data_IF_620432012890
#
_entry.id   IF_620432012890
#
_cell.length_a   1.000
_cell.length_b   1.000
_cell.length_c   1.000
_cell.angle_alpha   90.00
_cell.angle_beta   90.00
_cell.angle_gamma   90.00
#
_symmetry.space_group_name_H-M   'P 1'
#
loop_
_entity.id
_entity.type
_entity.pdbx_description
1 polymer ?
#
# COMPACT_ATOMS: atom_id res chain seq x y z
N UNK A 1 -36.68 -52.28 -141.04
CA UNK A 1 -36.92 -52.95 -139.76
C UNK A 1 -35.93 -52.97 -138.34
N UNK A 2 -34.39 -53.40 -138.90
CA UNK A 2 -33.55 -53.93 -138.19
C UNK A 2 -33.25 -52.71 -137.59
N UNK A 3 -33.18 -51.40 -137.85
CA UNK A 3 -32.54 -49.85 -136.92
C UNK A 3 -33.56 -49.47 -135.86
N UNK A 4 -34.65 -49.77 -136.26
CA UNK A 4 -35.80 -49.33 -135.62
C UNK A 4 -36.16 -50.30 -134.60
N UNK A 5 -35.38 -51.86 -134.95
CA UNK A 5 -35.44 -53.05 -134.06
C UNK A 5 -34.28 -52.32 -132.72
N UNK A 6 -33.20 -52.25 -133.27
CA UNK A 6 -32.16 -51.82 -132.02
C UNK A 6 -31.93 -50.62 -131.37
N UNK A 7 -32.96 -49.30 -132.08
CA UNK A 7 -33.03 -48.08 -131.10
C UNK A 7 -34.52 -48.75 -130.15
N UNK A 8 -35.72 -49.00 -130.70
CA UNK A 8 -36.64 -50.25 -129.71
C UNK A 8 -35.73 -50.92 -128.81
N UNK A 9 -34.71 -51.71 -128.72
CA UNK A 9 -34.17 -52.20 -128.17
C UNK A 9 -33.94 -51.75 -126.95
N UNK A 10 -32.49 -50.59 -127.20
CA UNK A 10 -32.12 -50.07 -126.46
C UNK A 10 -32.95 -49.11 -125.15
N UNK A 11 -33.97 -48.60 -125.82
CA UNK A 11 -35.24 -48.20 -124.99
C UNK A 11 -35.92 -48.88 -123.67
N UNK A 12 -36.13 -50.02 -125.14
CA UNK A 12 -36.52 -51.52 -124.16
C UNK A 12 -35.48 -51.75 -123.00
N UNK A 13 -34.47 -51.69 -122.92
CA UNK A 13 -33.28 -52.35 -121.91
C UNK A 13 -32.96 -50.94 -121.23
N UNK A 14 -33.17 -49.42 -121.31
CA UNK A 14 -33.37 -48.54 -120.05
C UNK A 14 -34.79 -48.58 -119.43
N UNK A 15 -35.85 -48.94 -119.94
CA UNK A 15 -37.10 -49.30 -119.49
C UNK A 15 -36.61 -50.64 -118.63
N UNK A 16 -36.55 -51.26 -119.04
CA UNK A 16 -36.18 -52.51 -118.21
C UNK A 16 -35.35 -52.57 -116.84
N UNK A 17 -33.76 -51.45 -117.20
CA UNK A 17 -32.80 -50.63 -115.99
C UNK A 17 -33.91 -50.02 -115.21
N UNK A 18 -34.58 -48.82 -116.02
CA UNK A 18 -34.91 -48.08 -114.63
C UNK A 18 -36.30 -49.31 -113.75
N UNK A 19 -36.68 -49.90 -114.45
CA UNK A 19 -37.79 -51.27 -113.74
C UNK A 19 -37.13 -51.75 -112.58
N UNK A 20 -35.98 -52.59 -113.05
CA UNK A 20 -34.49 -52.99 -111.88
C UNK A 20 -34.47 -52.35 -111.37
N UNK A 21 -34.29 -50.95 -111.44
CA UNK A 21 -33.85 -50.04 -110.14
C UNK A 21 -34.49 -49.89 -109.39
N UNK A 22 -36.31 -49.58 -110.05
CA UNK A 22 -37.29 -49.52 -108.96
C UNK A 22 -37.61 -50.79 -107.56
N UNK A 23 -37.11 -51.63 -108.37
CA UNK A 23 -37.02 -52.97 -108.00
C UNK A 23 -36.42 -53.43 -106.74
N UNK A 24 -35.18 -53.09 -106.78
CA UNK A 24 -34.02 -52.84 -106.23
C UNK A 24 -34.10 -51.95 -105.23
N UNK A 25 -34.93 -51.28 -105.64
CA UNK A 25 -35.26 -49.71 -104.35
C UNK A 25 -36.44 -50.15 -103.51
N UNK A 26 -37.36 -50.93 -104.01
CA UNK A 26 -38.61 -51.62 -103.40
C UNK A 26 -38.08 -52.90 -102.38
N UNK A 27 -37.27 -53.25 -103.19
CA UNK A 27 -36.61 -54.58 -101.94
C UNK A 27 -35.77 -54.56 -101.14
N UNK A 28 -34.76 -53.11 -101.22
CA UNK A 28 -34.13 -52.45 -100.34
C UNK A 28 -34.83 -52.02 -99.28
N UNK A 29 -36.05 -51.52 -99.31
CA UNK A 29 -36.79 -50.76 -98.56
C UNK A 29 -37.61 -51.84 -98.00
N UNK A 30 -38.19 -53.04 -98.41
CA UNK A 30 -38.75 -54.06 -97.45
C UNK A 30 -37.67 -55.08 -96.94
N UNK A 31 -36.45 -55.26 -97.26
CA UNK A 31 -35.62 -55.56 -96.59
C UNK A 31 -35.17 -55.03 -94.92
N UNK A 32 -34.90 -53.40 -95.53
CA UNK A 32 -35.02 -52.60 -94.42
C UNK A 32 -36.21 -52.62 -93.50
N UNK A 33 -37.28 -52.98 -93.95
CA UNK A 33 -38.33 -53.11 -92.91
C UNK A 33 -38.47 -54.37 -92.08
N UNK A 34 -37.78 -55.62 -92.78
CA UNK A 34 -37.71 -56.45 -92.37
C UNK A 34 -37.05 -56.80 -91.34
N UNK A 35 -35.82 -55.74 -91.48
CA UNK A 35 -34.50 -55.59 -90.30
C UNK A 35 -34.77 -55.17 -89.29
N UNK A 36 -35.95 -54.15 -89.29
CA UNK A 36 -36.24 -52.91 -88.15
C UNK A 36 -36.98 -54.17 -87.32
N UNK A 37 -38.15 -54.80 -88.08
CA UNK A 37 -38.98 -55.46 -87.23
C UNK A 37 -38.46 -56.95 -86.72
N UNK A 38 -37.19 -57.56 -87.46
CA UNK A 38 -36.57 -58.43 -86.74
C UNK A 38 -36.11 -57.90 -85.69
N UNK A 39 -35.02 -56.80 -86.05
CA UNK A 39 -34.82 -56.11 -84.06
C UNK A 39 -35.58 -56.11 -83.30
N UNK A 40 -36.93 -55.43 -83.43
CA UNK A 40 -38.24 -55.33 -82.33
C UNK A 40 -38.31 -56.52 -82.19
N UNK A 41 -38.51 -57.63 -82.55
CA UNK A 41 -38.69 -58.92 -81.95
C UNK A 41 -37.74 -59.67 -81.19
N UNK A 42 -36.97 -59.43 -81.72
CA UNK A 42 -35.62 -59.47 -80.92
C UNK A 42 -35.79 -59.05 -79.46
N UNK A 43 -35.55 -57.07 -79.34
CA UNK A 43 -35.87 -56.88 -78.20
C UNK A 43 -36.92 -56.98 -77.51
N UNK A 44 -38.07 -57.55 -78.16
CA UNK A 44 -39.58 -58.23 -77.31
C UNK A 44 -39.11 -59.14 -77.06
N UNK A 45 -38.58 -60.10 -77.38
CA UNK A 45 -37.95 -61.64 -76.91
C UNK A 45 -36.84 -61.63 -75.64
N UNK A 46 -36.24 -60.17 -75.81
CA UNK A 46 -34.91 -60.38 -74.79
C UNK A 46 -35.58 -59.68 -73.11
N UNK A 47 -36.64 -58.43 -73.68
CA UNK A 47 -37.67 -58.35 -72.83
C UNK A 47 -38.38 -58.94 -72.09
N UNK A 48 -38.62 -59.75 -72.91
CA UNK A 48 -39.65 -60.89 -72.03
C UNK A 48 -39.05 -61.88 -71.87
N UNK A 49 -37.81 -62.11 -72.06
CA UNK A 49 -36.59 -63.47 -71.37
C UNK A 49 -36.26 -62.29 -70.41
N UNK A 50 -36.08 -61.28 -69.90
CA UNK A 50 -35.83 -60.62 -68.74
C UNK A 50 -36.82 -60.57 -67.77
N UNK A 51 -38.14 -59.83 -67.91
CA UNK A 51 -39.40 -60.50 -67.59
C UNK A 51 -39.72 -61.93 -66.83
N UNK A 52 -38.98 -62.55 -67.33
CA UNK A 52 -39.60 -64.26 -66.98
C UNK A 52 -38.55 -64.32 -65.99
N UNK A 53 -37.27 -64.45 -66.17
CA UNK A 53 -36.30 -64.21 -65.41
C UNK A 53 -36.66 -63.90 -63.89
N UNK A 54 -36.97 -62.51 -63.94
CA UNK A 54 -36.99 -61.44 -63.11
C UNK A 54 -38.34 -62.07 -61.99
N UNK A 55 -39.36 -62.53 -62.68
CA UNK A 55 -40.81 -63.24 -61.93
C UNK A 55 -40.25 -64.82 -61.50
N UNK A 56 -39.29 -65.66 -62.16
CA UNK A 56 -38.56 -66.84 -61.59
C UNK A 56 -38.10 -66.28 -60.31
N UNK A 57 -37.10 -65.57 -60.16
CA UNK A 57 -36.54 -65.12 -59.12
C UNK A 57 -37.59 -64.35 -58.37
N UNK A 58 -38.63 -63.60 -57.97
CA UNK A 58 -39.08 -63.42 -57.08
C UNK A 58 -40.24 -64.60 -56.16
N UNK A 59 -40.74 -65.04 -57.37
CA UNK A 59 -41.13 -67.05 -57.04
C UNK A 59 -40.04 -67.44 -56.17
N UNK A 60 -38.52 -67.63 -56.12
CA UNK A 60 -37.82 -68.17 -55.79
C UNK A 60 -38.00 -67.55 -54.63
N UNK A 61 -37.60 -66.46 -54.52
CA UNK A 61 -37.18 -65.84 -53.06
C UNK A 61 -38.62 -65.91 -51.88
N UNK A 62 -40.05 -65.45 -52.34
CA UNK A 62 -41.35 -65.86 -52.04
C UNK A 62 -41.41 -67.31 -51.31
N UNK A 63 -40.74 -68.28 -51.95
CA UNK A 63 -40.92 -69.92 -51.48
C UNK A 63 -39.73 -69.99 -50.19
N UNK A 64 -38.71 -68.91 -50.33
CA UNK A 64 -37.64 -68.99 -49.70
C UNK A 64 -38.11 -68.32 -48.09
N UNK A 65 -39.10 -67.65 -48.21
CA UNK A 65 -39.82 -66.87 -47.68
C UNK A 65 -40.51 -67.43 -46.51
N UNK A 66 -41.56 -68.48 -47.05
CA UNK A 66 -42.38 -69.31 -46.72
C UNK A 66 -41.50 -69.96 -46.12
N UNK A 67 -40.70 -70.94 -46.88
CA UNK A 67 -39.81 -71.69 -45.78
C UNK A 67 -39.09 -71.28 -44.36
N UNK A 68 -38.62 -70.33 -44.35
CA UNK A 68 -38.27 -69.70 -43.29
C UNK A 68 -39.13 -69.37 -42.56
N UNK A 69 -40.27 -68.88 -42.54
CA UNK A 69 -41.70 -68.63 -41.64
C UNK A 69 -42.12 -70.03 -41.12
N UNK A 70 -42.39 -70.55 -41.82
CA UNK A 70 -42.59 -72.66 -41.06
C UNK A 70 -41.57 -73.00 -40.17
N UNK A 71 -40.26 -72.57 -40.58
CA UNK A 71 -39.24 -73.22 -39.80
C UNK A 71 -39.29 -72.00 -38.30
N UNK A 72 -39.75 -71.01 -38.55
CA UNK A 72 -39.53 -70.26 -37.51
C UNK A 72 -40.94 -70.47 -36.17
N UNK A 73 -41.93 -70.63 -36.87
CA UNK A 73 -43.46 -71.33 -36.69
C UNK A 73 -43.47 -72.58 -35.93
N UNK A 74 -42.48 -73.54 -36.69
CA UNK A 74 -42.39 -74.86 -35.99
C UNK A 74 -41.48 -74.30 -34.79
N UNK A 75 -40.45 -73.44 -34.31
CA UNK A 75 -39.80 -73.13 -33.56
C UNK A 75 -40.21 -72.78 -32.25
N UNK A 76 -41.28 -71.97 -32.46
CA UNK A 76 -42.17 -71.01 -31.66
C UNK A 76 -42.87 -71.76 -30.91
N UNK A 77 -43.31 -73.05 -31.87
CA UNK A 77 -44.40 -73.56 -31.44
C UNK A 77 -44.13 -74.71 -30.21
N UNK A 78 -42.68 -75.42 -30.84
CA UNK A 78 -42.08 -76.47 -29.93
C UNK A 78 -41.19 -75.68 -28.66
N UNK A 79 -41.11 -74.45 -28.57
CA UNK A 79 -40.84 -73.66 -27.59
C UNK A 79 -42.08 -73.38 -26.75
N UNK A 80 -43.21 -73.16 -26.67
CA UNK A 80 -44.72 -72.92 -26.44
C UNK A 80 -44.71 -74.34 -25.78
N UNK A 81 -44.81 -75.09 -26.61
CA UNK A 81 -44.73 -76.95 -26.48
C UNK A 81 -44.09 -76.89 -24.96
N UNK A 82 -42.95 -76.92 -25.49
CA UNK A 82 -42.01 -77.62 -24.11
C UNK A 82 -42.30 -76.27 -23.12
N UNK A 83 -42.92 -74.67 -22.80
CA UNK A 83 -42.98 -74.18 -21.59
C UNK A 83 -44.36 -74.70 -21.18
N UNK A 84 -45.57 -74.77 -22.37
CA UNK A 84 -46.62 -75.51 -21.71
C UNK A 84 -46.63 -76.93 -21.19
N UNK A 85 -45.68 -77.85 -21.36
CA UNK A 85 -45.21 -78.87 -20.51
C UNK A 85 -44.61 -78.83 -19.30
N UNK A 86 -43.76 -77.93 -18.72
CA UNK A 86 -43.69 -77.17 -17.59
C UNK A 86 -44.67 -76.75 -16.92
N UNK A 87 -45.61 -76.24 -17.19
CA UNK A 87 -47.08 -75.59 -16.56
C UNK A 87 -47.56 -76.88 -15.60
N UNK A 88 -47.83 -78.03 -16.49
CA UNK A 88 -48.59 -78.73 -16.46
C UNK A 88 -48.41 -80.33 -15.12
N UNK A 89 -47.20 -79.89 -14.48
CA UNK A 89 -46.65 -81.13 -13.16
C UNK A 89 -46.88 -79.94 -11.63
N UNK A 90 -46.85 -80.55 -10.73
CA UNK A 90 -47.25 -80.35 -9.80
C UNK A 90 -45.83 -79.72 -9.27
N UNK A 91 -44.76 -80.75 -9.58
CA UNK A 91 -43.06 -80.48 -8.92
C UNK A 91 -42.98 -79.15 -9.33
N UNK A 92 -43.64 -78.59 -10.77
CA UNK A 92 -42.89 -77.29 -11.45
C UNK A 92 -43.42 -75.96 -11.01
N UNK A 93 -45.15 -76.36 -10.33
CA UNK A 93 -45.60 -74.99 -9.92
C UNK A 93 -45.14 -74.98 -8.45
N UNK A 94 -44.91 -76.17 -7.76
CA UNK A 94 -43.97 -75.98 -5.75
C UNK A 94 -42.73 -75.52 -6.73
N UNK A 95 -41.90 -75.79 -7.88
CA UNK A 95 -40.97 -75.07 -7.68
C UNK A 95 -40.47 -73.26 -7.54
N UNK A 96 -41.62 -72.99 -8.56
CA UNK A 96 -41.92 -71.76 -9.00
C UNK A 96 -42.53 -70.73 -7.73
N UNK A 97 -43.06 -71.77 -7.46
CA UNK A 97 -43.91 -71.31 -5.79
C UNK A 97 -42.54 -70.86 -4.67
N UNK A 98 -41.62 -71.70 -4.31
CA UNK A 98 -40.58 -71.92 -4.05
C UNK A 98 -39.90 -70.67 -3.99
N UNK A 99 -39.58 -70.65 -5.50
CA UNK A 99 -38.20 -69.64 -5.81
C UNK A 99 -38.65 -68.19 -6.10
N UNK A 100 -40.21 -67.70 -6.07
CA UNK A 100 -40.92 -66.35 -6.03
C UNK A 100 -40.96 -66.40 -4.33
N UNK A 101 -40.82 -67.03 -3.61
CA UNK A 101 -41.18 -66.84 -1.87
C UNK A 101 -39.74 -66.69 -1.85
N UNK A 102 -38.58 -67.57 -2.22
CA UNK A 102 -37.16 -66.91 -2.33
C UNK A 102 -36.74 -65.66 -2.29
N UNK A 103 -37.31 -65.17 -4.07
CA UNK A 103 -37.22 -64.04 -3.85
C UNK A 103 -37.52 -62.74 -3.41
N UNK A 104 -39.02 -62.60 -2.94
CA UNK A 104 -39.60 -62.11 -2.17
C UNK A 104 -39.33 -62.01 -0.90
N UNK A 105 -38.57 -63.14 -0.36
CA UNK A 105 -37.51 -63.12 1.14
C UNK A 105 -36.23 -62.38 0.53
N UNK A 106 -35.68 -62.59 -0.34
CA UNK A 106 -34.35 -61.61 -0.42
C UNK A 106 -34.48 -60.00 -0.46
N UNK A 107 -35.80 -59.89 -1.75
CA UNK A 107 -36.23 -59.02 -1.89
C UNK A 107 -36.37 -57.98 0.16
N UNK A 108 -36.69 -58.67 0.64
CA UNK A 108 -37.35 -57.75 1.95
C UNK A 108 -36.31 -57.91 2.57
N UNK A 109 -35.48 -59.22 2.68
CA UNK A 109 -33.66 -58.85 3.50
C UNK A 109 -33.29 -57.50 2.77
N UNK A 110 -32.87 -57.35 1.69
CA UNK A 110 -32.23 -56.14 0.96
C UNK A 110 -33.05 -55.03 1.41
N UNK A 111 -34.30 -54.64 1.98
CA UNK A 111 -35.16 -53.88 2.38
C UNK A 111 -34.52 -53.54 3.94
N UNK A 112 -34.74 -54.44 4.50
CA UNK A 112 -34.60 -54.23 5.82
C UNK A 112 -33.07 -54.35 6.07
N UNK A 113 -32.16 -54.67 5.27
CA UNK A 113 -30.77 -53.92 5.10
C UNK A 113 -30.55 -52.63 5.00
N UNK A 114 -31.15 -52.20 4.05
CA UNK A 114 -30.71 -50.82 3.89
C UNK A 114 -31.88 -50.13 4.42
N UNK A 115 -32.67 -50.08 5.08
CA UNK A 115 -33.25 -49.61 6.42
C UNK A 115 -32.65 -49.77 7.50
N UNK A 116 -31.70 -50.56 7.70
CA UNK A 116 -30.96 -50.75 8.93
C UNK A 116 -29.82 -49.89 8.71
N UNK A 117 -28.72 -49.96 7.44
CA UNK A 117 -27.97 -49.28 7.22
C UNK A 117 -28.31 -47.30 7.34
N UNK A 118 -29.81 -47.19 6.79
CA UNK A 118 -29.85 -45.56 6.55
C UNK A 118 -30.41 -45.46 7.99
N UNK A 119 -30.67 -46.20 8.75
CA UNK A 119 -31.35 -45.57 10.31
C UNK A 119 -29.76 -45.77 11.30
N UNK A 120 -28.68 -46.62 10.93
CA UNK A 120 -27.68 -46.48 11.90
C UNK A 120 -26.75 -45.65 11.21
N UNK A 121 -27.03 -45.05 9.72
CA UNK A 121 -25.92 -43.65 9.09
C UNK A 121 -26.73 -42.35 9.84
N UNK A 122 -27.69 -42.47 10.00
CA UNK A 122 -28.89 -41.37 10.43
C UNK A 122 -28.12 -41.17 11.93
N UNK A 123 -28.35 -42.30 12.53
CA UNK A 123 -28.04 -41.98 14.24
C UNK A 123 -26.67 -41.78 13.81
N UNK A 124 -25.75 -42.37 13.51
CA UNK A 124 -24.37 -42.11 13.54
C UNK A 124 -24.28 -40.50 13.44
N UNK A 125 -24.61 -39.68 12.21
CA UNK A 125 -24.64 -38.52 11.46
C UNK A 125 -24.84 -37.60 13.11
N UNK A 126 -26.07 -38.07 13.08
CA UNK A 126 -26.94 -37.16 14.56
C UNK A 126 -26.15 -37.04 15.66
N UNK A 127 -25.06 -38.11 16.05
CA UNK A 127 -24.18 -38.22 17.16
C UNK A 127 -22.84 -37.38 16.83
N UNK A 128 -22.58 -37.59 15.90
CA UNK A 128 -21.69 -36.70 15.34
C UNK A 128 -21.83 -35.33 15.07
N UNK A 129 -22.79 -35.16 14.71
CA UNK A 129 -23.11 -33.41 14.28
C UNK A 129 -23.51 -32.95 15.76
N UNK A 130 -24.10 -33.95 16.85
CA UNK A 130 -24.31 -32.61 18.18
C UNK A 130 -23.16 -33.05 19.38
N UNK A 131 -22.41 -33.64 19.05
CA UNK A 131 -21.10 -33.94 19.26
C UNK A 131 -19.70 -32.69 19.18
N UNK A 132 -20.20 -32.10 17.65
CA UNK A 132 -19.76 -31.08 16.77
C UNK A 132 -19.77 -29.96 18.14
N UNK A 133 -21.36 -29.84 18.06
CA UNK A 133 -21.98 -28.78 18.48
C UNK A 133 -21.32 -28.52 20.06
N UNK A 134 -21.71 -29.57 20.87
CA UNK A 134 -20.91 -29.18 21.94
C UNK A 134 -19.63 -29.27 22.06
N UNK A 135 -18.75 -29.63 21.08
CA UNK A 135 -17.25 -29.56 20.94
C UNK A 135 -16.91 -27.91 20.40
N UNK A 136 -17.96 -27.62 19.51
CA UNK A 136 -18.01 -25.98 19.39
C UNK A 136 -18.59 -25.10 20.73
N UNK A 137 -19.48 -25.08 21.05
CA UNK A 137 -19.88 -24.95 21.84
C UNK A 137 -19.14 -24.73 23.78
N UNK A 138 -18.42 -25.91 23.44
CA UNK A 138 -17.81 -25.75 24.65
C UNK A 138 -16.00 -24.93 24.43
N UNK A 139 -15.87 -24.92 23.27
CA UNK A 139 -14.53 -24.24 22.73
C UNK A 139 -15.07 -22.17 22.37
N UNK A 140 -16.25 -22.36 22.33
CA UNK A 140 -16.36 -21.15 22.33
C UNK A 140 -16.42 -20.37 23.53
N UNK A 141 -17.37 -21.14 24.56
CA UNK A 141 -17.67 -20.84 26.19
C UNK A 141 -16.33 -20.31 26.43
N UNK A 142 -15.13 -21.51 26.78
CA UNK A 142 -13.49 -21.26 26.72
C UNK A 142 -13.07 -19.89 25.77
N UNK A 143 -13.07 -19.99 25.18
CA UNK A 143 -12.58 -18.49 24.41
C UNK A 143 -13.26 -17.38 24.65
N UNK A 144 -14.69 -17.72 25.13
CA UNK A 144 -15.50 -16.05 25.71
C UNK A 144 -14.93 -15.66 27.33
N UNK A 145 -14.66 -16.93 27.70
CA UNK A 145 -14.28 -17.00 29.34
C UNK A 145 -12.68 -16.38 29.25
N UNK A 146 -11.64 -16.52 28.28
CA UNK A 146 -10.47 -15.96 28.00
C UNK A 146 -10.57 -14.50 27.55
N UNK A 147 -11.49 -14.32 27.00
CA UNK A 147 -11.58 -12.97 26.37
C UNK A 147 -12.24 -12.38 27.45
N UNK A 148 -12.98 -12.57 28.23
CA UNK A 148 -13.99 -11.81 29.86
C UNK A 148 -12.38 -11.43 30.68
N UNK A 149 -11.66 -12.95 30.99
CA UNK A 149 -10.30 -12.70 32.09
C UNK A 149 -9.41 -11.09 31.39
N UNK A 150 -9.29 -11.27 29.68
CA UNK A 150 -8.15 -10.32 29.39
C UNK A 150 -9.03 -8.77 29.35
N UNK A 151 -10.25 -8.50 28.97
CA UNK A 151 -10.59 -7.55 29.32
C UNK A 151 -11.02 -7.33 30.66
N UNK A 152 -11.37 -8.09 31.59
CA UNK A 152 -10.98 -7.74 32.77
C UNK A 152 -9.29 -7.01 33.64
N UNK A 153 -8.72 -7.93 32.84
CA UNK A 153 -6.86 -7.35 33.10
C UNK A 153 -6.91 -6.02 33.05
N UNK A 154 -7.09 -6.04 31.65
CA UNK A 154 -6.47 -4.62 30.81
C UNK A 154 -7.58 -3.67 31.66
N UNK A 155 -8.50 -3.89 32.71
CA UNK A 155 -9.58 -3.04 32.90
C UNK A 155 -8.64 -2.48 33.96
N UNK A 156 -8.10 -3.62 35.08
CA UNK A 156 -7.57 -3.15 36.09
C UNK A 156 -5.79 -3.10 35.94
N UNK A 157 -5.30 -2.78 34.83
CA UNK A 157 -4.67 -2.10 34.49
C UNK A 157 -4.64 -0.90 33.81
N UNK A 158 -5.40 -0.62 33.02
CA UNK A 158 -6.05 0.90 32.89
C UNK A 158 -6.47 1.72 33.71
N UNK A 159 -6.82 1.35 34.96
CA UNK A 159 -7.31 1.86 36.22
C UNK A 159 -5.92 2.05 36.89
N UNK A 160 -5.19 1.19 37.14
CA UNK A 160 -3.51 1.74 37.83
C UNK A 160 -2.75 2.58 37.27
N UNK A 161 -3.02 2.31 35.75
CA UNK A 161 -2.22 3.35 34.95
C UNK A 161 -2.92 5.16 35.07
N UNK A 162 -3.82 5.00 35.47
CA UNK A 162 -4.64 6.20 35.03
C UNK A 162 -4.49 6.83 36.96
N UNK A 163 -4.35 5.79 37.37
CA UNK A 163 -4.04 6.42 38.87
C UNK A 163 -2.44 6.71 39.22
N UNK A 164 -1.35 6.33 38.78
CA UNK A 164 -0.20 6.55 38.17
C UNK A 164 -0.04 8.03 37.84
N UNK A 165 -0.81 8.00 36.37
CA UNK A 165 -0.78 9.34 35.84
C UNK A 165 -0.91 10.63 37.06
N UNK A 166 -2.38 10.23 37.53
CA UNK A 166 -2.92 11.52 38.24
C UNK A 166 -1.59 11.36 39.76
N UNK A 167 -0.92 10.63 39.90
CA UNK A 167 -0.41 10.81 40.99
C UNK A 167 1.24 11.59 40.63
N UNK A 168 1.74 11.37 39.22
CA UNK A 168 2.65 11.84 38.81
C UNK A 168 1.97 13.42 37.98
N UNK A 169 0.95 13.91 37.86
CA UNK A 169 0.38 15.19 37.48
C UNK A 169 0.42 15.76 38.59
N UNK A 170 0.10 14.96 40.09
CA UNK A 170 -0.53 15.89 41.22
C UNK A 170 1.11 16.07 41.79
N UNK A 171 2.36 15.44 41.81
CA UNK A 171 3.65 15.60 41.68
C UNK A 171 4.21 16.59 40.86
N UNK A 172 3.62 16.86 40.12
CA UNK A 172 4.24 17.80 38.69
C UNK A 172 3.54 19.04 39.37
N UNK A 173 2.33 19.12 39.40
CA UNK A 173 1.64 20.40 40.05
C UNK A 173 2.29 21.29 41.34
N UNK A 174 2.47 20.30 42.41
CA UNK A 174 3.26 20.54 43.33
C UNK A 174 4.98 20.89 43.38
N UNK A 175 5.47 20.44 42.20
CA UNK A 175 6.81 21.04 41.91
C UNK A 175 6.68 22.28 41.10
N UNK A 176 5.75 22.58 40.16
CA UNK A 176 5.80 23.29 39.58
C UNK A 176 5.20 24.71 40.47
N UNK A 177 4.38 24.60 41.51
CA UNK A 177 4.04 25.21 42.72
C UNK A 177 5.47 25.96 43.53
N UNK A 178 6.60 25.17 44.11
CA UNK A 178 7.51 25.10 44.91
C UNK A 178 8.17 26.37 43.53
N UNK A 179 8.68 25.61 41.98
CA UNK A 179 9.08 26.55 41.54
C UNK A 179 9.07 27.85 41.42
N UNK A 180 7.61 28.14 41.64
CA UNK A 180 7.07 29.41 41.50
C UNK A 180 7.29 30.04 42.78
N UNK A 181 7.02 29.04 43.56
CA UNK A 181 7.48 30.25 44.91
C UNK A 181 8.56 30.15 45.41
N UNK A 182 9.99 29.63 45.09
CA UNK A 182 10.95 29.38 44.88
C UNK A 182 11.77 31.18 43.95
N UNK A 183 11.06 31.14 42.93
CA UNK A 183 11.35 32.42 41.57
C UNK A 183 10.85 33.33 42.64
N UNK A 184 9.58 33.39 42.97
CA UNK A 184 9.40 34.79 43.91
C UNK A 184 9.98 34.91 44.93
N UNK A 185 10.34 34.31 45.55
CA UNK A 185 11.27 34.23 46.69
C UNK A 185 12.97 35.08 46.24
N UNK A 186 13.23 34.53 44.81
CA UNK A 186 14.07 34.74 44.40
C UNK A 186 14.57 36.51 43.53
N UNK A 187 13.23 36.88 43.36
CA UNK A 187 13.02 37.76 43.03
C UNK A 187 12.82 39.05 44.06
N UNK A 188 12.46 38.58 45.11
CA UNK A 188 12.16 39.67 46.39
C UNK A 188 13.66 39.63 47.04
N UNK A 189 14.24 38.73 47.26
CA UNK A 189 15.99 38.69 47.82
C UNK A 189 16.62 39.45 46.41
N UNK A 190 16.53 39.60 45.54
CA UNK A 190 16.94 40.40 44.34
C UNK A 190 17.12 42.26 44.58
N UNK A 191 15.49 42.51 44.38
CA UNK A 191 15.04 43.51 45.04
C UNK A 191 15.24 44.22 46.37
N UNK A 192 15.77 42.95 47.29
CA UNK A 192 16.32 43.60 48.51
C UNK A 192 17.48 44.08 48.37
N UNK A 193 18.09 43.21 47.72
CA UNK A 193 19.69 43.54 47.40
C UNK A 193 20.42 43.77 46.95
N UNK A 194 19.85 45.13 45.96
CA UNK A 194 19.18 46.00 44.88
C UNK A 194 19.61 47.09 45.31
N UNK A 195 18.14 47.04 46.33
CA UNK A 195 17.76 48.09 47.26
C UNK A 195 18.88 48.81 48.15
N UNK A 196 19.26 47.56 48.95
CA UNK A 196 20.73 47.67 50.17
C UNK A 196 22.00 48.46 49.24
N UNK A 197 21.92 47.73 48.17
CA UNK A 197 23.03 48.08 47.00
C UNK A 197 23.27 49.80 46.90
N UNK A 198 22.08 50.44 46.61
CA UNK A 198 21.23 51.74 46.03
C UNK A 198 21.92 52.57 47.40
N UNK A 199 21.10 51.96 48.57
CA UNK A 199 21.38 52.28 49.98
C UNK A 199 22.82 53.02 50.06
N UNK A 200 23.72 51.96 49.98
CA UNK A 200 25.09 51.99 50.09
C UNK A 200 25.89 52.98 49.39
N UNK A 201 25.93 53.11 47.81
CA UNK A 201 26.18 53.69 46.85
C UNK A 201 25.44 55.60 46.90
N UNK A 202 24.50 55.59 48.15
CA UNK A 202 24.15 56.70 48.21
C UNK A 202 24.93 57.27 49.59
N UNK A 203 25.48 56.31 50.72
CA UNK A 203 26.14 56.77 51.01
C UNK A 203 27.45 57.03 50.77
N UNK A 204 28.00 56.02 49.89
CA UNK A 204 29.68 56.59 49.44
C UNK A 204 29.12 57.90 48.58
N UNK A 205 28.38 58.28 48.35
CA UNK A 205 28.28 59.08 47.44
C UNK A 205 27.87 60.88 47.99
N UNK A 206 27.34 60.16 49.27
CA UNK A 206 27.49 61.44 50.04
C UNK A 206 28.58 61.55 50.93
N UNK A 207 29.02 60.54 51.15
CA UNK A 207 30.84 60.73 52.24
C UNK A 207 31.57 60.94 50.92
N UNK A 208 31.79 60.95 50.24
CA UNK A 208 32.48 61.84 48.67
C UNK A 208 32.59 62.95 48.43
N UNK A 209 31.00 63.55 48.65
CA UNK A 209 30.58 65.11 48.57
C UNK A 209 31.29 66.12 49.77
N UNK A 210 31.35 65.07 51.27
CA UNK A 210 31.92 65.42 52.49
C UNK A 210 32.79 65.85 52.32
N UNK A 211 33.67 64.81 51.82
CA UNK A 211 35.27 64.72 51.52
C UNK A 211 35.52 65.45 50.90
N UNK A 212 34.95 65.82 49.56
CA UNK A 212 35.40 67.06 48.32
C UNK A 212 35.00 68.23 49.29
N UNK A 213 33.30 68.54 49.64
CA UNK A 213 33.33 69.72 50.47
C UNK A 213 34.62 69.99 51.64
N UNK A 214 35.13 69.47 52.39
CA UNK A 214 36.12 69.45 53.02
C UNK A 214 37.48 69.93 52.34
N UNK A 215 38.02 69.00 51.31
CA UNK A 215 38.89 69.48 50.48
C UNK A 215 38.91 70.78 50.12
N UNK A 216 37.89 71.09 49.84
CA UNK A 216 37.36 72.46 49.19
C UNK A 216 37.86 73.80 50.62
N UNK A 217 37.66 73.39 51.55
CA UNK A 217 37.29 74.00 52.75
C UNK A 217 38.92 73.92 52.91
N UNK A 218 39.79 73.13 53.10
CA UNK A 218 41.03 72.95 53.66
C UNK A 218 41.99 73.84 52.45
N UNK A 219 41.61 74.00 51.15
CA UNK A 219 42.46 74.33 50.39
C UNK A 219 41.51 76.55 50.25
N UNK A 220 40.85 76.05 50.59
CA UNK A 220 40.30 77.71 51.32
C UNK A 220 41.19 78.29 52.38
N UNK A 221 41.46 77.17 53.47
CA UNK A 221 42.21 77.46 54.18
C UNK A 221 43.43 77.78 53.75
N UNK A 222 44.06 76.94 53.04
CA UNK A 222 45.41 77.21 52.62
C UNK A 222 45.77 78.17 52.14
N UNK A 223 44.95 78.79 51.03
CA UNK A 223 44.92 80.10 50.52
C UNK A 223 45.17 81.03 51.45
N UNK A 224 43.88 81.32 52.61
CA UNK A 224 44.04 82.33 53.02
C UNK A 224 45.16 82.36 54.22
N UNK A 225 45.80 81.04 54.51
CA UNK A 225 47.31 80.96 55.35
C UNK A 225 48.12 81.22 54.22
N UNK A 226 48.10 81.19 52.93
CA UNK A 226 48.91 81.84 52.07
C UNK A 226 48.98 82.82 52.03
N UNK A 227 47.92 84.16 51.65
CA UNK A 227 47.43 85.24 52.27
C UNK A 227 48.36 85.58 52.97
N UNK A 228 47.77 85.70 54.11
CA UNK A 228 48.39 85.65 55.85
C UNK A 228 49.72 86.21 55.45
N UNK A 229 50.48 84.36 55.02
CA UNK A 229 51.85 84.73 54.99
C UNK A 229 52.96 85.56 54.01
N UNK A 230 51.55 85.91 53.47
CA UNK A 230 52.63 86.73 51.82
C UNK A 230 52.40 88.21 52.95
N UNK A 231 51.49 88.57 53.54
CA UNK A 231 51.06 89.65 54.18
C UNK A 231 51.85 90.14 55.52
N UNK A 232 52.27 89.11 55.91
CA UNK A 232 53.02 88.69 57.28
C UNK A 232 54.98 88.87 56.87
N UNK A 233 55.11 88.29 55.28
CA UNK A 233 55.94 88.29 54.24
C UNK A 233 56.31 90.29 54.28
N UNK A 234 55.37 90.67 53.30
CA UNK A 234 55.17 92.15 53.36
C UNK A 234 55.79 92.80 54.71
N UNK A 235 54.86 92.78 55.83
CA UNK A 235 55.24 93.56 56.89
C UNK A 235 56.31 93.50 57.68
N UNK A 236 56.99 92.12 57.71
CA UNK A 236 58.85 91.71 58.15
C UNK A 236 58.96 92.46 57.12
N UNK A 237 59.39 92.86 55.49
CA UNK A 237 59.85 93.73 54.44
C UNK A 237 59.79 95.09 54.88
N UNK A 238 58.79 95.08 54.93
CA UNK A 238 58.01 96.67 56.04
C UNK A 238 58.77 97.34 57.19
N UNK A 239 59.09 96.32 57.97
CA UNK A 239 60.00 96.15 59.26
C UNK A 239 61.23 96.35 58.95
N UNK A 240 62.11 95.63 58.44
CA UNK A 240 63.32 95.42 57.50
C UNK A 240 64.27 96.46 56.91
N UNK A 241 63.60 97.06 56.18
CA UNK A 241 63.90 98.49 55.48
C UNK A 241 63.48 99.85 54.73
N UNK A 242 63.64 101.36 55.44
CA UNK A 242 63.15 101.82 54.57
C UNK A 242 64.21 102.30 52.83
N UNK A 243 64.91 101.22 52.62
CA UNK A 243 65.35 101.20 51.34
C UNK A 243 64.98 100.22 50.33
N UNK A 244 63.96 100.45 49.67
CA UNK A 244 63.55 99.87 48.30
C UNK A 244 62.22 99.60 47.56
N UNK A 245 61.46 100.68 47.21
CA UNK A 245 60.07 100.92 47.05
C UNK A 245 60.13 99.76 45.60
N UNK A 246 60.69 100.06 44.99
CA UNK A 246 60.51 99.14 43.51
C UNK A 246 60.44 97.51 43.74
N UNK A 247 60.99 96.82 44.71
CA UNK A 247 60.48 95.13 44.41
C UNK A 247 59.29 95.20 44.70
N UNK A 248 57.98 96.33 45.59
CA UNK A 248 56.65 95.79 45.63
C UNK A 248 55.99 95.36 44.91
N UNK A 249 55.94 96.13 43.80
CA UNK A 249 55.15 95.96 42.69
C UNK A 249 55.22 94.19 41.57
N UNK A 250 55.94 93.58 41.75
CA UNK A 250 56.70 92.70 41.08
C UNK A 250 56.00 91.51 41.89
N UNK A 251 55.78 91.42 43.44
CA UNK A 251 54.97 90.51 44.22
C UNK A 251 53.83 90.23 44.03
N UNK A 252 53.75 91.36 44.21
CA UNK A 252 51.97 91.55 44.30
C UNK A 252 51.17 90.94 42.27
N UNK A 253 51.94 90.72 41.11
CA UNK A 253 51.73 90.34 40.32
C UNK A 253 52.20 88.54 40.09
N UNK A 254 52.66 88.51 41.04
CA UNK A 254 53.49 86.57 40.88
C UNK A 254 51.99 86.05 41.99
N UNK A 255 51.51 86.51 42.82
CA UNK A 255 50.66 86.03 43.58
C UNK A 255 49.22 86.02 42.44
N UNK A 256 48.51 86.58 41.67
CA UNK A 256 47.22 86.82 41.11
C UNK A 256 47.56 85.63 39.84
N UNK A 257 48.66 84.96 39.77
CA UNK A 257 49.05 83.95 38.32
C UNK A 257 48.73 82.26 39.14
N UNK A 258 48.29 82.04 40.49
CA UNK A 258 48.31 80.94 40.19
C UNK A 258 46.71 80.16 40.56
N UNK A 259 46.09 81.22 40.07
CA UNK A 259 44.64 81.19 39.94
C UNK A 259 43.43 79.98 38.82
N UNK A 260 44.75 79.41 37.99
CA UNK A 260 44.15 78.60 36.89
C UNK A 260 44.68 77.72 36.39
N UNK A 261 44.57 76.15 36.68
CA UNK A 261 44.48 75.66 35.84
C UNK A 261 44.23 73.82 36.40
N UNK A 262 42.76 73.17 35.74
CA UNK A 262 43.09 71.67 36.05
C UNK A 262 42.13 71.32 35.35
N UNK A 263 42.58 70.88 34.05
CA UNK A 263 41.59 69.71 33.23
C UNK A 263 42.16 68.73 34.06
N UNK A 264 41.09 67.07 34.15
CA UNK A 264 41.47 66.20 33.82
C UNK A 264 40.34 65.66 33.14
N UNK A 265 40.84 64.96 31.79
CA UNK A 265 39.32 64.20 31.50
C UNK A 265 39.36 62.90 31.40
N UNK A 266 38.55 62.40 31.35
CA UNK A 266 38.16 61.01 31.69
C UNK A 266 37.99 60.23 30.04
N UNK A 267 38.33 59.24 30.01
CA UNK A 267 38.64 57.96 29.04
C UNK A 267 37.67 57.37 29.63
N UNK A 268 36.39 56.79 28.93
CA UNK A 268 35.69 55.38 28.90
C UNK A 268 35.50 54.37 27.86
N UNK A 269 36.33 53.49 28.19
CA UNK A 269 35.87 51.82 27.22
C UNK A 269 34.92 51.18 26.47
N UNK A 270 35.17 51.03 25.53
CA UNK A 270 34.33 50.32 24.45
C UNK A 270 33.99 48.89 25.42
N UNK A 271 32.55 48.81 25.75
CA UNK A 271 31.88 47.24 26.02
C UNK A 271 31.83 46.42 24.76
N UNK A 272 32.26 45.41 24.51
CA UNK A 272 31.89 44.58 23.21
C UNK A 272 30.48 43.73 23.80
N UNK A 273 29.22 43.66 23.58
CA UNK A 273 28.65 42.77 24.13
C UNK A 273 28.33 42.05 22.64
N UNK A 274 28.80 40.69 23.28
CA UNK A 274 28.55 39.04 22.58
C UNK A 274 27.14 38.94 22.76
N UNK A 275 26.85 39.08 21.68
CA UNK A 275 25.24 38.33 21.82
C UNK A 275 25.26 36.77 21.52
N UNK A 276 25.18 35.45 22.02
CA UNK A 276 24.41 34.45 21.45
C UNK A 276 23.10 34.41 20.67
N UNK A 277 23.39 33.93 19.99
CA UNK A 277 22.61 33.79 18.94
C UNK A 277 21.59 32.57 19.16
N UNK A 278 20.25 32.23 19.92
CA UNK A 278 19.56 31.36 20.03
C UNK A 278 18.80 30.69 18.30
N UNK A 279 19.44 29.74 17.93
CA UNK A 279 18.84 29.38 16.96
C UNK A 279 17.57 28.31 17.40
N UNK A 280 16.31 28.31 16.53
CA UNK A 280 15.05 27.80 16.99
C UNK A 280 14.42 27.09 15.89
N UNK A 281 14.57 25.56 16.12
CA UNK A 281 13.51 24.84 15.16
C UNK A 281 12.73 23.84 15.99
N UNK A 282 11.63 24.00 14.64
CA UNK A 282 10.45 23.52 15.18
C UNK A 282 10.11 22.44 14.42
N UNK A 283 9.27 21.04 14.69
CA UNK A 283 9.13 20.16 14.20
C UNK A 283 7.25 19.70 14.24
N UNK A 284 6.80 19.65 12.95
CA UNK A 284 5.26 19.25 13.03
C UNK A 284 5.27 17.82 12.20
N UNK A 285 4.41 17.09 12.52
CA UNK A 285 4.32 15.73 12.20
C UNK A 285 3.03 15.35 11.94
N UNK A 286 2.75 14.22 11.23
CA UNK A 286 1.14 13.65 10.57
C UNK A 286 1.43 12.30 10.17
N UNK A 287 0.62 11.61 10.36
CA UNK A 287 0.67 10.43 9.44
C UNK A 287 -1.06 9.76 9.48
N UNK A 288 -1.19 9.32 8.57
CA UNK A 288 -2.48 8.53 7.82
C UNK A 288 -2.15 7.37 7.68
N UNK A 289 -2.67 6.13 9.20
CA UNK A 289 -2.37 4.85 8.66
C UNK A 289 -1.34 4.29 9.64
N UNK A 290 -0.61 3.07 8.85
CA UNK A 290 0.16 2.24 10.12
C UNK A 290 2.10 3.05 9.83
N UNK A 291 2.21 4.10 9.34
CA UNK A 291 3.87 4.33 8.80
C UNK A 291 3.29 5.57 9.19
N UNK A 292 4.61 5.60 10.17
CA UNK A 292 4.68 7.41 10.27
C UNK A 292 6.72 7.93 10.01
N UNK A 293 6.71 9.31 9.97
CA UNK A 293 8.05 9.91 9.81
C UNK A 293 8.13 10.18 11.42
N UNK A 294 9.07 9.48 11.51
CA UNK A 294 9.91 9.27 13.24
C UNK A 294 10.97 10.15 13.33
N UNK A 295 11.90 10.22 12.10
CA UNK A 295 12.50 11.16 12.39
C UNK A 295 12.95 11.53 11.15
N UNK A 296 14.04 12.61 10.38
CA UNK A 296 14.05 13.38 9.64
C UNK A 296 15.47 13.95 9.69
N UNK A 297 16.52 13.90 9.64
CA UNK A 297 17.79 14.17 10.21
C UNK A 297 18.03 15.76 9.38
N UNK A 298 18.30 16.91 10.56
CA UNK A 298 18.43 17.99 10.38
C UNK A 298 19.41 18.52 9.31
N UNK A 299 20.77 17.57 9.14
CA UNK A 299 21.65 17.51 8.63
C UNK A 299 21.82 16.73 7.16
N UNK A 300 20.28 16.19 6.90
CA UNK A 300 20.00 16.11 5.93
C UNK A 300 20.53 13.97 5.44
N UNK A 301 21.02 13.57 6.45
CA UNK A 301 21.50 12.37 6.62
C UNK A 301 20.94 11.06 6.06
N UNK A 302 19.89 11.15 6.89
CA UNK A 302 18.87 10.37 6.92
C UNK A 302 17.17 10.54 7.20
N UNK A 303 16.46 9.79 6.50
CA UNK A 303 15.21 9.82 7.66
C UNK A 303 14.62 8.74 7.93
N UNK A 304 14.06 8.44 9.17
CA UNK A 304 13.72 7.24 10.11
C UNK A 304 12.14 7.07 10.16
N UNK A 305 11.58 5.77 9.15
CA UNK A 305 10.08 5.95 9.01
C UNK A 305 9.98 4.17 10.64
N UNK A 306 8.72 4.51 10.95
CA UNK A 306 8.50 3.63 11.77
C UNK A 306 6.94 3.18 11.79
N UNK A 307 6.67 1.46 11.25
CA UNK A 307 5.43 0.93 11.82
C UNK A 307 4.77 1.06 12.99
N UNK A 308 3.73 1.69 13.27
CA UNK A 308 3.12 2.02 14.43
C UNK A 308 1.96 1.00 15.09
N UNK A 309 1.74 0.43 14.25
CA UNK A 309 0.91 -0.50 14.16
C UNK A 309 1.25 -1.65 14.73
N UNK A 310 0.96 -1.85 15.77
CA UNK A 310 1.09 -3.45 16.71
C UNK A 310 1.28 -4.92 16.05
N UNK A 311 0.47 -5.44 15.61
CA UNK A 311 0.58 -6.65 14.73
C UNK A 311 0.31 -6.81 13.25
N UNK A 312 0.04 -5.49 12.83
CA UNK A 312 -0.13 -5.69 10.85
C UNK A 312 1.15 -5.31 10.16
N UNK A 313 1.58 -5.96 9.15
CA UNK A 313 2.47 -5.44 8.44
C UNK A 313 2.43 -4.57 7.74
N UNK A 314 2.83 -3.60 7.20
CA UNK A 314 2.27 -2.36 6.15
C UNK A 314 3.51 -3.03 4.73
N UNK A 315 2.90 -3.48 3.70
CA UNK A 315 3.53 -3.52 2.49
C UNK A 315 3.87 -2.19 2.06
N UNK A 316 5.14 -1.47 1.86
CA UNK A 316 5.06 -0.21 1.85
C UNK A 316 6.27 -0.25 0.40
N UNK A 317 6.17 -1.07 -0.45
CA UNK A 317 7.00 -1.37 -1.77
C UNK A 317 6.71 0.09 -2.66
N UNK A 318 6.89 0.20 -3.46
CA UNK A 318 6.84 1.43 -4.62
C UNK A 318 6.47 3.17 -3.97
N UNK A 319 6.54 2.61 -2.45
CA UNK A 319 6.22 4.38 -1.93
C UNK A 319 7.11 4.85 -2.09
N UNK A 320 6.90 6.27 -1.91
CA UNK A 320 7.91 7.40 -2.32
C UNK A 320 7.71 8.38 -1.44
N UNK A 321 9.56 8.50 -1.07
CA UNK A 321 9.37 9.38 -0.28
C UNK A 321 9.95 10.64 -0.64
N UNK A 322 9.11 11.88 -0.46
CA UNK A 322 9.66 12.55 -1.41
C UNK A 322 9.98 14.13 0.04
N UNK A 323 11.19 14.82 -0.15
CA UNK A 323 11.37 15.91 0.93
C UNK A 323 12.07 17.59 0.14
N UNK A 324 10.91 18.14 0.62
CA UNK A 324 10.88 19.34 -0.47
C UNK A 324 11.96 20.17 0.44
N UNK A 325 12.77 20.95 0.41
CA UNK A 325 13.80 22.17 0.47
C UNK A 325 13.82 23.54 0.46
N UNK A 326 12.86 24.14 1.38
CA UNK A 326 13.04 25.75 0.95
C UNK A 326 12.24 25.62 -0.50
N UNK A 327 11.16 25.28 -0.58
CA UNK A 327 10.44 25.47 -2.17
C UNK A 327 11.16 25.07 -3.27
N UNK A 328 12.55 25.43 -3.27
CA UNK A 328 13.35 25.57 -4.16
C UNK A 328 13.96 23.87 -4.91
N UNK A 329 14.29 22.86 -4.15
CA UNK A 329 14.69 21.84 -4.56
C UNK A 329 13.79 20.41 -3.75
N UNK A 330 13.82 19.63 -4.54
CA UNK A 330 13.08 18.54 -4.68
C UNK A 330 13.84 16.80 -4.57
N UNK A 331 13.87 16.14 -3.68
CA UNK A 331 14.53 14.97 -3.30
C UNK A 331 13.33 13.93 -3.40
N UNK A 332 13.59 12.81 -4.07
CA UNK A 332 12.50 11.82 -3.96
C UNK A 332 13.30 10.35 -4.12
N UNK A 333 13.06 9.70 -2.89
CA UNK A 333 13.14 7.91 -2.92
C UNK A 333 12.03 7.02 -3.08
N UNK A 334 12.23 6.06 -3.83
CA UNK A 334 11.36 5.32 -4.38
C UNK A 334 12.01 3.71 -3.76
N UNK A 335 10.66 3.47 -2.47
CA UNK A 335 11.28 1.90 -1.85
C UNK A 335 11.34 0.77 -2.84
N UNK A 336 12.12 -0.11 -2.55
CA UNK A 336 11.97 -1.47 -3.07
C UNK A 336 10.11 -2.12 -3.27
N UNK A 337 10.34 -2.80 -4.35
CA UNK A 337 9.02 -3.36 -5.17
C UNK A 337 8.38 -4.34 -3.86
N UNK A 338 8.85 -5.08 -3.19
CA UNK A 338 8.68 -6.27 -2.30
C UNK A 338 8.92 -5.66 -0.66
N UNK A 339 9.05 -4.79 -0.81
CA UNK A 339 9.71 -4.01 0.70
C UNK A 339 8.24 -3.62 1.78
N UNK A 340 8.66 -4.94 2.92
CA UNK A 340 7.56 -4.84 4.03
C UNK A 340 7.97 -4.20 5.13
N UNK A 341 7.04 -3.25 5.88
CA UNK A 341 7.39 -2.67 7.07
C UNK A 341 6.83 -3.86 8.08
N UNK A 342 7.51 -4.33 8.71
CA UNK A 342 6.58 -5.35 10.11
C UNK A 342 6.12 -4.45 11.10
N UNK A 343 5.39 -4.97 12.14
CA UNK A 343 5.11 -4.52 12.94
C UNK A 343 5.74 -3.82 14.32
N UNK A 344 5.77 -2.61 14.47
CA UNK A 344 6.63 -2.15 15.69
C UNK A 344 8.16 -2.02 14.96
N UNK A 345 8.50 -2.11 13.74
CA UNK A 345 9.68 -1.94 13.09
C UNK A 345 10.05 -0.38 12.43
N UNK A 346 11.07 -0.37 12.28
CA UNK A 346 11.59 1.11 11.90
C UNK A 346 12.71 0.64 10.34
N UNK A 347 12.62 1.36 9.67
CA UNK A 347 13.28 1.71 8.92
C UNK A 347 14.25 2.65 8.07
N UNK A 348 15.69 2.59 8.39
CA UNK A 348 16.20 4.37 7.93
C UNK A 348 16.66 4.23 6.68
N UNK A 349 16.79 5.11 5.79
CA UNK A 349 16.74 5.59 4.92
C UNK A 349 18.21 6.65 5.18
N UNK A 350 19.73 5.82 4.66
CA UNK A 350 20.64 6.32 4.33
C UNK A 350 21.11 7.67 3.23
N UNK A 351 21.22 8.49 3.10
CA UNK A 351 21.63 9.31 1.51
C UNK A 351 23.22 8.19 1.69
N UNK A 352 23.29 8.87 -0.24
CA UNK A 352 25.07 8.23 -0.14
C UNK A 352 25.76 8.07 0.31
N UNK A 353 26.89 7.50 1.16
CA UNK A 353 27.76 7.52 1.79
C UNK A 353 27.35 7.63 3.41
N UNK A 354 26.08 7.80 3.56
CA UNK A 354 26.13 8.76 5.03
C UNK A 354 25.71 7.32 6.11
N UNK A 355 25.86 6.00 5.56
CA UNK A 355 25.08 5.09 6.41
C UNK A 355 25.83 3.71 5.56
N UNK A 356 24.80 2.27 6.17
CA UNK A 356 25.51 1.04 5.84
C UNK A 356 23.90 0.48 5.25
N UNK A 357 23.86 -0.31 3.96
CA UNK A 357 23.28 -0.97 3.52
C UNK A 357 23.37 -2.07 3.88
N UNK A 358 22.00 -1.96 5.21
CA UNK A 358 21.32 -3.41 5.47
C UNK A 358 19.98 -3.66 5.53
N UNK A 359 19.42 -4.21 4.66
CA UNK A 359 17.88 -4.17 4.87
C UNK A 359 17.20 -5.48 5.61
N UNK A 360 16.36 -5.47 6.29
CA UNK A 360 15.30 -4.59 6.07
C UNK A 360 15.48 -3.22 7.10
N UNK A 361 16.33 -3.23 7.55
CA UNK A 361 16.46 -2.56 8.68
C UNK A 361 16.82 -0.95 8.62
N UNK A 362 17.95 -0.95 7.26
CA UNK A 362 19.01 0.21 6.87
C UNK A 362 18.80 0.29 5.22
N UNK A 363 18.17 1.33 4.60
CA UNK A 363 18.68 1.40 2.78
C UNK A 363 19.39 2.28 2.67
N UNK A 364 19.77 2.82 1.38
CA UNK A 364 21.11 3.63 0.66
C UNK A 364 20.01 4.12 -0.18
N UNK A 365 19.96 5.35 -0.28
CA UNK A 365 19.36 5.83 -1.59
C UNK A 365 20.94 6.56 -2.13
N UNK A 366 21.12 5.90 -3.46
CA UNK A 366 22.48 5.20 -3.73
C UNK A 366 22.41 7.19 -4.88
N UNK A 367 21.59 7.88 -5.04
CA UNK A 367 21.31 8.77 -6.19
C UNK A 367 21.48 9.95 -5.63
N UNK A 368 21.37 10.47 -4.20
CA UNK A 368 21.62 11.78 -3.85
C UNK A 368 22.91 11.45 -2.71
N UNK A 369 23.98 12.08 -2.21
CA UNK A 369 24.59 11.98 -1.14
C UNK A 369 23.91 13.14 -0.13
N UNK A 370 22.57 13.51 0.19
CA UNK A 370 22.11 13.96 0.98
C UNK A 370 20.62 14.53 0.57
N UNK A 371 20.17 14.23 1.85
CA UNK A 371 18.38 14.42 1.13
C UNK A 371 18.39 16.20 2.26
N UNK A 372 19.38 16.84 1.76
CA UNK A 372 18.99 18.47 1.66
C UNK A 372 18.99 18.86 3.44
N UNK A 373 19.26 20.00 3.52
CA UNK A 373 19.11 20.78 4.68
C UNK A 373 18.56 22.75 4.23
N UNK A 374 18.04 23.36 5.24
CA UNK A 374 17.00 24.24 4.54
C UNK A 374 16.89 24.74 5.96
N UNK A 375 15.77 25.89 5.79
CA UNK A 375 15.06 26.45 6.87
C UNK A 375 13.58 26.53 6.88
N UNK A 376 12.92 25.68 5.90
CA UNK A 376 11.91 25.30 5.96
C UNK A 376 11.76 23.87 4.98
N UNK A 377 11.87 23.09 5.49
CA UNK A 377 11.80 21.48 5.04
C UNK A 377 10.61 20.40 5.40
N UNK A 378 10.27 19.86 4.05
CA UNK A 378 8.85 19.72 4.25
C UNK A 378 8.92 17.73 3.73
N UNK A 379 8.68 17.07 4.38
CA UNK A 379 9.45 15.32 3.83
C UNK A 379 8.00 14.84 4.11
N UNK A 380 7.98 14.14 3.14
CA UNK A 380 6.26 13.33 2.56
C UNK A 380 6.47 11.96 2.17
N UNK A 381 5.61 11.15 3.02
CA UNK A 381 5.31 9.87 2.74
C UNK A 381 4.10 9.71 1.37
N UNK A 382 4.28 8.86 0.48
CA UNK A 382 3.40 9.05 -0.46
C UNK A 382 2.84 7.20 -0.98
N UNK A 383 1.93 6.68 -0.86
CA UNK A 383 1.34 5.35 -1.47
C UNK A 383 1.98 4.98 -2.65
N UNK A 384 2.02 4.10 -3.15
CA UNK A 384 1.92 4.21 -4.55
C UNK A 384 0.67 4.17 -5.42
N UNK A 385 -0.70 4.39 -5.02
CA UNK A 385 -1.59 5.58 -5.42
C UNK A 385 -1.50 6.61 -5.33
N UNK A 386 -0.11 7.30 -5.24
CA UNK A 386 -0.05 8.58 -4.82
C UNK A 386 -0.56 9.97 -3.78
N UNK A 387 -1.59 8.97 -2.48
CA UNK A 387 -1.90 9.46 -1.06
C UNK A 387 -1.24 9.67 -0.34
N UNK A 388 -1.24 10.91 0.21
CA UNK A 388 0.15 11.11 1.19
C UNK A 388 -0.14 10.20 2.40
N UNK A 389 0.51 9.30 2.94
CA UNK A 389 0.34 9.00 4.10
C UNK A 389 1.09 9.20 5.22
N UNK A 390 2.05 10.08 5.29
CA UNK A 390 2.59 10.72 6.45
C UNK A 390 3.37 12.50 6.32
N UNK A 391 3.47 13.03 6.96
CA UNK A 391 4.87 14.34 6.70
C UNK A 391 5.15 14.45 7.91
N UNK A 392 6.31 15.08 7.83
CA UNK A 392 7.10 15.82 8.56
C UNK A 392 7.63 17.41 7.89
N UNK A 393 7.35 18.38 9.20
CA UNK A 393 7.60 19.22 8.45
C UNK A 393 8.62 19.66 9.81
N UNK A 394 9.83 20.35 9.15
CA UNK A 394 11.01 21.45 9.82
C UNK A 394 11.21 22.36 9.35
N UNK A 395 11.10 23.33 10.74
CA UNK A 395 11.10 25.10 10.30
C UNK A 395 12.26 25.17 11.20
N UNK A 396 13.24 26.22 10.73
CA UNK A 396 14.65 26.68 11.50
C UNK A 396 14.28 28.26 11.29
N UNK A 397 14.34 29.12 12.54
CA UNK A 397 14.66 30.95 12.58
C UNK A 397 15.61 30.64 13.08
N UNK A 398 16.36 31.96 12.40
CA UNK A 398 17.49 32.60 13.17
C UNK A 398 17.09 33.90 13.63
N UNK A 399 16.61 34.26 15.09
CA UNK A 399 17.03 35.39 15.13
C UNK A 399 18.13 35.84 15.56
N UNK A 400 18.28 36.98 14.94
CA UNK A 400 19.43 37.75 15.05
C UNK A 400 18.99 38.69 16.10
N UNK A 401 19.22 38.26 17.34
CA UNK A 401 19.02 39.66 18.58
C UNK A 401 20.32 40.36 18.41
#
# INVERSE_FOLDING_TARGET
>A
VKLSNLEAEINLLRRRVSNLEEEVSRIKKDNLYFVNELNKARANLDQETLNRIDFQNQVQTLLEEIDFMRRVHDQEISELQAMAARDTTSENREYFKNELSSAIRDIRAEYDQICNMNRTDMESWYKLKVQEIQTQSTRQNLEQGYAKEEVKRLRVQLSDLRGKLADLEGRNSLLEKQMQELNYQLEDDQRSYEAALNDRDAQIRKMREECQALMMELQMLLDTKQTLDAEIAIYRKMLEGEENRAGLRQLVEQVVKTHGLSEIGETESIRVLKGETASRTSFQRSAKGNVSIQDASSDGKFILLENTHRSKEEPIGEWRLKRKIDGKREVVYTFPRDFILKPGKTVKIWARGQGVYSPPDQLVFDAEDSFGVGSNVQTILFNKEGEERASHIQRSSHTIS
#
